data_IF_764418104907
#
_entry.id   IF_764418104907
#
_cell.length_a   1.000
_cell.length_b   1.000
_cell.length_c   1.000
_cell.angle_alpha   90.00
_cell.angle_beta   90.00
_cell.angle_gamma   90.00
#
_symmetry.space_group_name_H-M   'P 1'
#
loop_
_entity.id
_entity.type
_entity.pdbx_description
1 polymer ?
#
# COMPACT_ATOMS: atom_id res chain seq x y z
N UNK A 1 67.47 9.49 10.02
CA UNK A 1 67.94 10.68 9.07
C UNK A 1 68.17 9.78 7.62
N UNK A 2 67.23 9.57 7.04
CA UNK A 2 66.04 10.14 6.43
C UNK A 2 64.94 9.31 5.74
N UNK A 3 63.36 9.71 6.24
CA UNK A 3 62.27 10.01 6.56
C UNK A 3 62.07 10.05 4.85
N UNK A 4 61.63 9.33 4.08
CA UNK A 4 60.34 9.68 2.97
C UNK A 4 59.76 8.20 2.50
N UNK A 5 58.69 8.58 3.65
CA UNK A 5 57.24 9.06 3.43
C UNK A 5 56.94 8.47 1.35
N UNK A 6 55.48 8.21 1.32
CA UNK A 6 54.62 8.03 0.29
C UNK A 6 54.64 6.29 -0.10
N UNK A 7 53.08 5.54 -0.37
CA UNK A 7 52.04 6.43 -0.31
C UNK A 7 51.40 5.30 0.33
N UNK A 8 51.09 5.86 1.53
CA UNK A 8 49.72 4.88 2.40
C UNK A 8 48.54 4.76 1.70
N UNK A 9 47.75 3.85 2.02
CA UNK A 9 46.92 3.42 1.17
C UNK A 9 45.46 4.30 0.16
N UNK A 10 45.82 4.27 -1.00
CA UNK A 10 44.74 4.27 -1.60
C UNK A 10 43.49 2.71 -1.03
N UNK A 11 43.34 2.33 -0.36
CA UNK A 11 42.08 1.55 0.86
C UNK A 11 41.03 1.93 -0.68
N UNK A 12 40.79 1.13 -1.75
CA UNK A 12 39.65 1.14 -2.30
C UNK A 12 38.78 0.94 -1.61
N UNK A 13 38.13 1.68 -0.79
CA UNK A 13 36.62 2.45 -0.54
C UNK A 13 36.04 2.24 -1.72
N UNK A 14 35.94 0.96 -1.77
CA UNK A 14 34.47 0.36 -2.52
C UNK A 14 33.70 -0.37 -1.09
N UNK A 15 33.15 0.95 -0.51
CA UNK A 15 32.38 0.90 0.41
C UNK A 15 30.73 -0.40 -0.05
N UNK A 16 31.49 -1.09 0.34
CA UNK A 16 30.20 -2.47 -0.44
C UNK A 16 29.09 -1.41 0.92
N UNK A 17 28.03 -0.85 -0.10
CA UNK A 17 26.79 0.07 0.31
C UNK A 17 26.17 -0.65 0.42
N UNK A 18 26.45 -2.00 1.04
CA UNK A 18 25.57 -2.86 1.51
C UNK A 18 24.31 -2.30 2.29
N UNK A 19 23.01 -1.65 2.20
CA UNK A 19 22.54 -0.99 3.23
C UNK A 19 22.14 -2.23 4.25
N UNK A 20 22.80 -1.57 5.98
CA UNK A 20 22.36 -2.30 6.95
C UNK A 20 21.16 -3.20 6.93
N UNK A 21 21.09 -4.15 7.60
CA UNK A 21 19.99 -5.40 7.09
C UNK A 21 18.92 -4.79 7.13
N UNK A 22 18.63 -4.01 8.48
CA UNK A 22 17.38 -3.24 8.59
C UNK A 22 17.20 -2.26 7.55
N UNK A 23 17.81 -1.50 7.03
CA UNK A 23 17.75 -0.57 5.78
C UNK A 23 17.04 -1.07 4.73
N UNK A 24 17.81 -2.63 4.59
CA UNK A 24 17.02 -3.31 3.41
C UNK A 24 15.85 -4.06 3.38
N UNK A 25 15.77 -4.46 4.86
CA UNK A 25 14.26 -5.11 5.06
C UNK A 25 13.66 -3.62 4.83
N UNK A 26 13.45 -2.30 5.29
CA UNK A 26 12.42 -0.96 5.43
C UNK A 26 12.50 -0.98 4.04
N UNK A 27 13.42 -1.15 2.89
CA UNK A 27 12.90 -0.97 1.54
C UNK A 27 12.19 -1.83 1.35
N UNK A 28 12.60 -3.14 1.21
CA UNK A 28 11.72 -4.04 1.05
C UNK A 28 10.11 -3.78 1.46
N UNK A 29 10.14 -3.74 2.71
CA UNK A 29 8.38 -3.20 2.75
C UNK A 29 8.39 -1.98 2.48
N UNK A 30 8.57 -0.86 2.17
CA UNK A 30 8.49 0.25 1.39
C UNK A 30 7.91 -0.49 -0.23
N UNK A 31 8.70 -0.95 -0.55
CA UNK A 31 8.83 -1.45 -2.20
C UNK A 31 7.21 -2.57 -2.24
N UNK A 32 6.87 -3.20 -0.99
CA UNK A 32 5.83 -4.33 -1.67
C UNK A 32 4.86 -3.41 -0.89
N UNK A 33 4.26 -2.38 -0.40
CA UNK A 33 3.28 -1.40 0.07
C UNK A 33 3.14 -0.45 -1.18
N UNK A 34 4.34 -0.18 -1.78
CA UNK A 34 4.14 0.93 -3.22
C UNK A 34 3.44 0.21 -3.92
N UNK A 35 4.01 -1.28 -4.36
CA UNK A 35 3.50 -1.83 -5.48
C UNK A 35 2.28 -2.35 -5.25
N UNK A 36 1.99 -3.01 -3.74
CA UNK A 36 0.76 -3.30 -3.93
C UNK A 36 -0.05 -2.09 -3.88
N UNK A 37 0.08 -1.35 -3.42
CA UNK A 37 -1.02 0.23 -3.41
C UNK A 37 -1.40 0.59 -5.13
N UNK A 38 -0.04 0.31 -6.05
CA UNK A 38 -0.25 1.05 -7.17
C UNK A 38 -1.12 -0.75 -7.97
N UNK A 39 -0.67 -1.51 -7.63
CA UNK A 39 -1.31 -2.57 -8.28
C UNK A 39 -2.92 -2.92 -7.69
N UNK A 40 -3.13 -2.58 -7.07
CA UNK A 40 -4.58 -2.41 -6.42
C UNK A 40 -4.92 -1.12 -6.50
N UNK A 41 -4.51 0.17 -6.76
CA UNK A 41 -5.29 1.26 -7.44
C UNK A 41 -5.29 0.60 -9.17
N UNK A 42 -4.92 0.04 -9.64
CA UNK A 42 -5.13 0.41 -10.81
C UNK A 42 -5.96 -1.31 -11.58
N UNK A 43 -5.40 -2.01 -10.72
CA UNK A 43 -6.70 -3.33 -10.81
C UNK A 43 -7.92 -3.77 -10.48
N UNK A 44 -8.25 -3.16 -9.23
CA UNK A 44 -9.55 -3.60 -8.59
C UNK A 44 -10.46 -2.55 -9.67
N UNK A 45 -10.33 -0.98 -9.57
CA UNK A 45 -11.43 -0.48 -10.43
C UNK A 45 -12.04 -0.83 -12.05
N UNK A 46 -11.09 -1.93 -12.35
CA UNK A 46 -11.13 -2.58 -13.68
C UNK A 46 -12.27 -3.72 -13.09
N UNK A 47 -11.81 -4.00 -12.46
CA UNK A 47 -12.24 -5.65 -11.99
C UNK A 47 -13.44 -6.13 -10.56
N UNK A 48 -13.31 -5.47 -10.05
CA UNK A 48 -14.13 -5.20 -8.47
C UNK A 48 -14.77 -3.80 -8.56
N UNK A 49 -15.27 -2.96 -9.03
CA UNK A 49 -15.35 -1.48 -8.96
C UNK A 49 -16.75 -1.65 -8.60
N UNK A 50 -17.83 -2.11 -9.60
CA UNK A 50 -19.53 -2.61 -8.93
C UNK A 50 -19.82 -2.83 -7.80
N UNK A 51 -18.96 -3.69 -7.08
CA UNK A 51 -19.12 -4.15 -6.00
C UNK A 51 -18.96 -3.33 -4.73
N UNK A 52 -17.18 -3.22 -4.57
CA UNK A 52 -16.70 -1.94 -3.80
C UNK A 52 -17.00 -0.48 -3.71
N UNK A 53 -17.56 -0.03 -4.84
CA UNK A 53 -18.46 1.55 -4.91
C UNK A 53 -19.63 1.56 -4.35
N UNK A 54 -20.15 0.26 -4.12
CA UNK A 54 -21.31 0.39 -3.28
C UNK A 54 -21.00 0.47 -1.98
N UNK A 55 -20.22 -0.09 -1.51
CA UNK A 55 -19.64 -0.15 -0.16
C UNK A 55 -19.15 1.37 0.65
N UNK A 56 -18.63 2.10 -0.54
CA UNK A 56 -17.91 3.30 -0.65
C UNK A 56 -19.40 4.20 -0.75
N UNK A 57 -20.26 4.10 -1.40
CA UNK A 57 -21.70 4.91 -1.62
C UNK A 57 -21.79 5.99 -0.62
N UNK A 58 -22.27 5.29 1.02
CA UNK A 58 -22.90 6.00 1.80
C UNK A 58 -21.90 7.43 2.33
N UNK A 59 -20.45 6.99 1.93
CA UNK A 59 -19.59 8.14 2.12
C UNK A 59 -19.92 9.68 1.05
N UNK A 60 -20.69 9.49 -0.31
CA UNK A 60 -20.60 10.27 -1.65
C UNK A 60 -21.75 10.16 -1.47
N UNK A 61 -23.33 9.29 -1.23
CA UNK A 61 -24.53 9.68 -1.34
C UNK A 61 -25.03 9.96 -0.20
N UNK A 62 -25.68 11.06 -0.26
CA UNK A 62 -26.21 12.23 0.62
C UNK A 62 -27.92 12.54 0.05
N UNK A 63 -28.93 12.85 1.10
CA UNK A 63 -30.54 13.33 0.56
C UNK A 63 -30.26 14.43 -0.31
N UNK A 64 -30.52 14.63 -1.01
CA UNK A 64 -31.85 13.57 -1.71
C UNK A 64 -31.95 12.42 -2.69
N UNK A 65 -30.43 12.07 -2.65
CA UNK A 65 -29.76 11.15 -3.47
C UNK A 65 -29.06 10.04 -3.08
N UNK A 66 -29.64 8.97 -2.56
CA UNK A 66 -29.57 7.93 -1.48
C UNK A 66 -28.88 6.98 -1.76
N UNK A 67 -29.72 6.56 -3.29
CA UNK A 67 -29.14 5.33 -4.25
C UNK A 67 -27.67 5.65 -4.84
N UNK A 68 -27.36 4.80 -4.65
CA UNK A 68 -26.02 4.43 -5.38
C UNK A 68 -26.05 3.83 -6.87
N UNK A 69 -25.90 4.28 -8.05
CA UNK A 69 -25.51 2.83 -8.91
C UNK A 69 -24.34 3.51 -9.84
N UNK A 70 -23.69 2.24 -10.00
CA UNK A 70 -22.23 2.50 -11.04
C UNK A 70 -22.50 1.59 -12.62
N UNK A 71 -22.25 2.61 -13.30
CA UNK A 71 -22.40 2.53 -14.77
C UNK A 71 -21.09 2.07 -15.53
N UNK A 72 -21.35 1.42 -16.46
CA UNK A 72 -19.99 1.25 -17.10
C UNK A 72 -20.51 1.13 -18.73
N UNK A 73 -19.91 2.71 -18.77
CA UNK A 73 -20.18 2.84 -20.29
C UNK A 73 -19.08 2.15 -21.23
N UNK A 74 -19.71 1.67 -22.01
CA UNK A 74 -18.70 0.63 -23.16
C UNK A 74 -18.45 1.61 -24.32
N UNK A 75 -17.64 2.07 -25.02
CA UNK A 75 -17.98 2.92 -26.42
C UNK A 75 -17.02 2.58 -27.08
N UNK A 76 -17.55 2.15 -28.18
CA UNK A 76 -16.11 1.72 -29.67
C UNK A 76 -16.23 2.52 -30.71
N UNK A 77 -14.73 2.90 -30.18
CA UNK A 77 -14.33 3.43 -31.53
C UNK A 77 -13.47 3.40 -32.21
N UNK A 78 -12.32 3.63 -33.36
CA UNK A 78 -11.54 3.48 -34.46
C UNK A 78 -10.45 2.19 -33.68
N UNK A 79 -10.16 2.69 -32.26
CA UNK A 79 -9.33 2.66 -31.50
C UNK A 79 -9.36 1.09 -30.74
N UNK A 80 -10.56 0.72 -30.73
CA UNK A 80 -11.34 -0.38 -30.22
C UNK A 80 -12.75 -0.54 -29.15
N UNK A 81 -12.99 -1.07 -28.09
CA UNK A 81 -13.51 -0.97 -27.35
C UNK A 81 -13.26 -0.73 -25.97
N UNK A 82 -13.43 1.23 -25.86
CA UNK A 82 -13.15 1.78 -24.13
C UNK A 82 -13.82 1.40 -23.34
N UNK A 83 -13.99 0.79 -21.87
CA UNK A 83 -15.13 0.94 -21.10
C UNK A 83 -14.40 2.01 -19.73
N UNK A 84 -15.55 2.94 -19.59
CA UNK A 84 -15.60 3.68 -18.91
C UNK A 84 -16.37 3.36 -17.37
N UNK A 85 -15.91 3.85 -16.29
CA UNK A 85 -16.69 3.47 -15.00
C UNK A 85 -17.20 4.68 -13.91
N UNK A 86 -18.71 5.27 -14.40
CA UNK A 86 -19.21 5.95 -13.84
C UNK A 86 -20.03 5.83 -12.16
N UNK A 87 -20.27 6.37 -11.44
CA UNK A 87 -20.94 6.46 -10.28
C UNK A 87 -21.58 7.68 -10.34
N UNK A 88 -23.20 7.31 -9.72
CA UNK A 88 -24.10 8.18 -9.74
C UNK A 88 -24.97 7.74 -8.49
N UNK A 89 -25.29 9.09 -8.12
CA UNK A 89 -26.23 9.02 -6.81
C UNK A 89 -27.77 9.42 -7.19
N UNK A 90 -28.60 8.48 -7.04
CA UNK A 90 -29.87 8.76 -7.53
C UNK A 90 -30.91 8.91 -6.71
N UNK A 91 -31.65 9.80 -6.62
CA UNK A 91 -32.97 9.99 -5.68
C UNK A 91 -34.49 9.42 -6.27
N UNK A 92 -35.14 9.19 -5.61
CA UNK A 92 -37.05 8.81 -5.85
C UNK A 92 -37.43 9.14 -6.87
N UNK A 93 -36.62 10.03 -7.18
CA UNK A 93 -37.84 10.98 -8.38
C UNK A 93 -36.53 10.54 -9.71
N UNK A 94 -36.25 9.85 -9.84
CA UNK A 94 -35.30 9.75 -10.90
C UNK A 94 -33.96 10.49 -11.34
N UNK A 95 -33.99 11.79 -10.43
CA UNK A 95 -33.12 12.69 -10.49
C UNK A 95 -31.80 12.10 -9.55
N UNK A 96 -30.58 12.74 -10.80
CA UNK A 96 -29.61 11.92 -10.05
C UNK A 96 -28.45 13.31 -10.50
N UNK A 97 -27.41 12.38 -9.41
CA UNK A 97 -26.08 13.54 -9.03
C UNK A 97 -25.25 12.45 -9.60
N UNK A 98 -23.92 13.29 -10.67
CA UNK A 98 -22.57 12.47 -11.07
C UNK A 98 -21.49 12.33 -10.00
N UNK A 99 -21.24 11.65 -9.13
CA UNK A 99 -20.08 11.56 -8.17
C UNK A 99 -18.30 11.22 -8.91
N UNK A 100 -18.94 10.66 -10.31
CA UNK A 100 -17.64 10.13 -11.30
C UNK A 100 -16.33 9.43 -10.86
N UNK A 101 -15.65 8.75 -11.70
CA UNK A 101 -15.15 7.88 -11.13
C UNK A 101 -13.79 7.98 -9.72
N UNK A 102 -13.08 9.51 -10.26
CA UNK A 102 -11.73 9.80 -9.21
C UNK A 102 -12.28 9.85 -7.83
N UNK A 103 -13.50 10.19 -7.19
CA UNK A 103 -13.77 10.23 -5.88
C UNK A 103 -13.60 9.13 -5.24
N UNK A 104 -14.55 8.31 -5.26
CA UNK A 104 -14.58 6.50 -5.66
C UNK A 104 -13.63 6.20 -5.05
N UNK A 105 -12.91 6.43 -6.53
CA UNK A 105 -11.36 5.44 -6.55
C UNK A 105 -10.17 5.95 -5.54
N UNK A 106 -10.25 7.48 -5.25
CA UNK A 106 -9.10 7.66 -4.43
C UNK A 106 -9.60 7.42 -2.85
N UNK A 107 -10.65 7.17 -2.56
CA UNK A 107 -11.59 6.78 -1.59
C UNK A 107 -11.08 5.20 -0.87
N UNK A 108 -11.69 4.14 -2.06
CA UNK A 108 -10.78 3.01 -2.05
C UNK A 108 -9.37 2.70 -2.00
N UNK A 109 -8.38 3.53 -2.83
CA UNK A 109 -7.11 3.62 -2.83
C UNK A 109 -6.56 3.74 -1.30
N UNK A 110 -6.88 4.92 -0.85
CA UNK A 110 -6.75 5.08 0.85
C UNK A 110 -7.21 4.19 1.80
N UNK A 111 -8.16 3.31 1.58
CA UNK A 111 -8.92 2.55 2.28
C UNK A 111 -7.57 1.42 2.09
N UNK A 112 -7.61 0.88 0.85
CA UNK A 112 -6.77 -0.32 0.90
C UNK A 112 -5.47 -0.29 0.84
N UNK A 113 -4.98 1.64 0.62
CA UNK A 113 -3.04 1.87 1.73
C UNK A 113 -3.11 1.39 3.32
N UNK A 114 -4.21 2.18 3.53
CA UNK A 114 -4.43 2.17 5.02
C UNK A 114 -4.24 0.33 5.77
N UNK A 115 -4.92 -0.36 5.26
CA UNK A 115 -5.49 -2.02 5.23
C UNK A 115 -3.77 -2.56 5.03
N UNK A 116 -2.77 -1.97 3.87
CA UNK A 116 -1.76 -2.64 3.64
C UNK A 116 -0.52 -2.15 4.79
N UNK A 117 -0.84 -0.53 4.93
CA UNK A 117 0.23 -0.18 5.79
C UNK A 117 -0.24 -1.22 7.36
N UNK A 118 -0.98 -1.40 7.97
CA UNK A 118 -1.33 -1.98 8.89
C UNK A 118 -1.21 -3.18 9.11
N UNK A 119 -1.35 -4.22 7.92
CA UNK A 119 -0.91 -5.66 7.80
C UNK A 119 0.63 -5.71 8.30
N UNK A 120 1.45 -4.67 7.22
CA UNK A 120 2.69 -4.14 7.28
C UNK A 120 3.45 -4.04 9.34
N UNK A 121 2.71 -3.00 9.82
CA UNK A 121 3.04 -2.72 11.27
C UNK A 121 2.44 -4.06 12.10
N UNK A 122 1.50 -4.35 11.89
CA UNK A 122 1.19 -5.78 13.09
C UNK A 122 2.07 -6.90 12.34
N UNK A 123 2.64 -7.50 11.73
CA UNK A 123 3.55 -8.42 11.08
C UNK A 123 4.98 -7.94 11.38
N UNK A 124 5.44 -6.12 11.52
CA UNK A 124 6.63 -6.04 12.03
C UNK A 124 6.37 -5.99 13.38
N UNK A 125 5.46 -6.01 14.55
CA UNK A 125 5.01 -5.82 15.83
C UNK A 125 5.27 -7.64 16.49
N UNK A 126 4.68 -8.12 15.28
CA UNK A 126 4.55 -9.87 15.77
C UNK A 126 6.03 -10.05 15.26
N UNK A 127 7.15 -10.06 14.69
CA UNK A 127 7.95 -10.58 14.49
C UNK A 127 8.88 -10.01 15.41
N UNK A 128 9.34 -8.94 15.99
CA UNK A 128 9.74 -8.12 17.08
C UNK A 128 9.14 -8.87 18.28
N UNK A 129 8.05 -9.55 18.76
CA UNK A 129 7.65 -10.15 20.09
C UNK A 129 8.07 -11.68 20.09
N UNK A 130 8.41 -12.07 18.72
CA UNK A 130 8.76 -13.22 18.13
C UNK A 130 10.09 -13.61 18.98
N UNK A 131 10.84 -12.53 18.72
CA UNK A 131 12.52 -12.37 18.61
C UNK A 131 12.61 -12.17 20.29
N UNK A 132 11.65 -11.58 21.13
CA UNK A 132 12.02 -11.04 22.25
C UNK A 132 11.53 -12.45 23.13
N UNK A 133 10.81 -12.57 22.68
CA UNK A 133 10.25 -14.67 23.63
C UNK A 133 11.60 -15.11 23.21
N UNK A 134 11.90 -15.27 22.62
CA UNK A 134 13.01 -16.61 21.99
C UNK A 134 14.06 -16.07 22.54
N UNK A 135 14.44 -15.00 23.22
CA UNK A 135 15.69 -15.18 24.35
C UNK A 135 15.27 -15.25 25.92
N UNK A 136 14.39 -15.21 26.01
CA UNK A 136 13.68 -15.78 27.56
C UNK A 136 14.17 -16.83 27.88
N UNK A 137 14.10 -18.00 27.28
CA UNK A 137 15.12 -19.35 27.75
C UNK A 137 16.34 -19.36 28.02
N UNK A 138 17.13 -18.64 26.92
CA UNK A 138 18.41 -18.20 27.25
C UNK A 138 18.95 -17.96 28.60
N UNK A 139 18.35 -16.89 28.84
CA UNK A 139 18.63 -15.49 30.10
C UNK A 139 18.07 -16.82 31.80
N UNK A 140 17.26 -17.59 31.48
CA UNK A 140 16.71 -18.16 32.14
C UNK A 140 17.65 -19.42 32.59
N UNK A 141 18.05 -20.24 31.73
CA UNK A 141 19.15 -20.95 32.39
C UNK A 141 20.82 -20.27 32.54
N UNK A 142 21.29 -19.31 32.33
CA UNK A 142 22.19 -18.86 32.53
C UNK A 142 22.17 -17.75 34.20
N UNK A 143 21.28 -17.70 34.27
CA UNK A 143 20.64 -17.10 35.68
C UNK A 143 20.67 -18.37 36.61
N UNK A 144 20.35 -19.26 36.50
CA UNK A 144 20.30 -20.59 37.42
C UNK A 144 22.11 -21.36 37.57
N UNK A 145 23.10 -21.09 36.75
CA UNK A 145 24.28 -21.39 36.76
C UNK A 145 25.04 -20.32 37.65
N UNK A 146 24.24 -19.46 37.89
CA UNK A 146 25.44 -18.42 39.16
C UNK A 146 24.98 -18.53 40.64
#
# INVERSE_FOLDING_TARGET
MSEEYRSDGIDEHRADDHPPRRTRKILVMLGVILFSTAMLGTVLPVAIWPGEAKLTAPLFCHAPYTEPIVVSDTFHDSDGQSTNFSMYCVGDRGQYTEVGFLRPWLALWALHSAVVIALVIMGGLWGRWKHTHADEPQRLAESTEL
#
